data_IF_066590959577
#
_entry.id   IF_066590959577
#
_cell.length_a   1.000
_cell.length_b   1.000
_cell.length_c   1.000
_cell.angle_alpha   90.00
_cell.angle_beta   90.00
_cell.angle_gamma   90.00
#
_symmetry.space_group_name_H-M   'P 1'
#
loop_
_entity.id
_entity.type
_entity.pdbx_description
1 polymer ?
#
# COMPACT_ATOMS: atom_id res chain seq x y z
N UNK A 1 -11.27 -37.17 46.77
CA UNK A 1 -12.62 -36.51 47.98
C UNK A 1 -12.85 -35.52 46.80
N UNK A 2 -14.13 -35.35 46.48
CA UNK A 2 -15.33 -34.78 45.79
C UNK A 2 -14.81 -33.23 46.45
N UNK A 3 -15.10 -32.25 45.46
CA UNK A 3 -16.83 -31.89 45.10
C UNK A 3 -16.68 -30.46 43.82
N UNK A 4 -17.37 -31.24 42.76
CA UNK A 4 -17.91 -30.42 42.04
C UNK A 4 -18.63 -29.16 42.97
N UNK A 5 -18.58 -27.92 41.99
CA UNK A 5 -19.90 -27.08 41.77
C UNK A 5 -19.73 -26.02 41.24
N UNK A 6 -21.00 -26.59 39.76
CA UNK A 6 -21.48 -26.08 39.15
C UNK A 6 -22.90 -25.08 39.52
N UNK A 7 -22.65 -23.85 38.89
CA UNK A 7 -23.27 -22.90 39.30
C UNK A 7 -23.64 -22.41 37.05
N UNK A 8 -25.04 -22.62 37.14
CA UNK A 8 -25.77 -22.54 36.27
C UNK A 8 -26.13 -20.79 36.31
N UNK A 9 -26.84 -19.93 35.28
CA UNK A 9 -27.59 -19.59 34.86
C UNK A 9 -27.02 -17.52 34.87
N UNK A 10 -27.73 -17.00 33.60
CA UNK A 10 -28.69 -16.98 33.39
C UNK A 10 -28.92 -16.08 31.86
N UNK A 11 -29.44 -16.29 31.24
CA UNK A 11 -30.06 -15.39 29.90
C UNK A 11 -30.54 -13.54 30.48
N UNK A 12 -30.62 -13.23 29.58
CA UNK A 12 -31.22 -12.07 29.49
C UNK A 12 -31.33 -11.60 27.99
N UNK A 13 -32.60 -11.59 27.32
CA UNK A 13 -32.75 -11.17 26.53
C UNK A 13 -33.35 -10.02 26.64
N UNK A 14 -32.69 -8.82 25.48
CA UNK A 14 -33.17 -7.48 25.32
C UNK A 14 -33.73 -7.07 24.50
N UNK A 15 -35.00 -6.66 24.15
CA UNK A 15 -35.55 -6.46 23.07
C UNK A 15 -34.90 -5.26 21.93
N UNK A 16 -35.18 -5.54 20.43
CA UNK A 16 -35.79 -4.81 19.63
C UNK A 16 -36.34 -3.12 19.99
N UNK A 17 -35.45 -2.35 19.73
CA UNK A 17 -36.51 -0.67 18.99
C UNK A 17 -36.15 -0.70 17.71
N UNK A 18 -36.73 -0.72 17.00
CA UNK A 18 -36.89 -0.76 15.33
C UNK A 18 -37.17 1.14 15.49
N UNK A 19 -36.56 2.13 15.05
CA UNK A 19 -37.18 3.29 14.72
C UNK A 19 -37.43 3.63 13.43
N UNK A 20 -38.31 3.86 12.70
CA UNK A 20 -38.53 4.12 11.29
C UNK A 20 -39.04 5.44 11.00
N UNK A 21 -38.15 6.42 10.47
CA UNK A 21 -38.42 7.63 10.03
C UNK A 21 -38.16 7.98 8.85
N UNK A 22 -39.68 7.40 8.08
CA UNK A 22 -40.38 8.47 7.27
C UNK A 22 -39.87 9.95 6.99
N UNK A 23 -39.16 10.01 5.78
CA UNK A 23 -39.04 11.32 5.37
C UNK A 23 -39.38 11.93 4.09
N UNK A 24 -40.19 12.58 3.78
CA UNK A 24 -41.10 12.61 2.34
C UNK A 24 -40.26 13.33 2.00
N UNK A 25 -40.14 13.86 0.41
CA UNK A 25 -40.42 14.79 -0.71
C UNK A 25 -39.05 15.98 -0.63
N UNK A 26 -38.74 16.24 -1.85
CA UNK A 26 -38.45 17.79 -2.43
C UNK A 26 -37.38 16.89 -3.57
N UNK A 27 -38.36 17.15 -4.40
CA UNK A 27 -37.94 17.90 -6.08
C UNK A 27 -37.64 18.67 -6.52
N UNK A 28 -36.65 19.16 -6.86
CA UNK A 28 -36.05 21.12 -7.39
C UNK A 28 -35.69 20.70 -8.66
N UNK A 29 -36.45 21.43 -9.00
CA UNK A 29 -36.22 21.63 -10.63
C UNK A 29 -35.00 22.23 -11.05
N UNK A 30 -33.89 21.66 -12.45
CA UNK A 30 -32.89 22.11 -13.09
C UNK A 30 -33.31 24.03 -14.00
N UNK A 31 -33.33 24.82 -14.23
CA UNK A 31 -33.39 26.10 -14.85
C UNK A 31 -32.46 25.53 -16.19
N UNK A 32 -33.02 25.91 -17.54
CA UNK A 32 -32.53 25.46 -18.22
C UNK A 32 -31.86 26.71 -19.12
N UNK A 33 -30.71 26.47 -19.93
CA UNK A 33 -29.64 27.61 -20.26
C UNK A 33 -30.36 28.29 -21.73
N UNK A 34 -29.87 29.83 -21.92
CA UNK A 34 -30.67 30.33 -23.42
C UNK A 34 -29.35 30.21 -23.94
N UNK A 35 -29.57 30.52 -25.60
CA UNK A 35 -28.93 30.60 -26.08
C UNK A 35 -28.49 31.70 -26.72
N UNK A 36 -27.05 32.35 -27.13
CA UNK A 36 -26.94 33.81 -27.36
C UNK A 36 -26.20 33.90 -29.04
N UNK A 37 -26.84 34.10 -30.20
CA UNK A 37 -25.58 33.95 -31.30
C UNK A 37 -25.56 34.98 -30.92
N UNK A 38 -24.12 36.10 -31.84
CA UNK A 38 -24.01 37.17 -32.51
C UNK A 38 -22.97 36.98 -33.46
N UNK A 39 -23.08 36.91 -34.82
CA UNK A 39 -22.53 37.44 -35.89
C UNK A 39 -21.36 38.77 -35.63
N UNK A 40 -20.39 39.01 -35.80
CA UNK A 40 -19.35 39.69 -36.51
C UNK A 40 -18.59 39.85 -37.66
N UNK A 41 -18.59 39.87 -38.59
CA UNK A 41 -17.61 40.16 -39.93
C UNK A 41 -16.98 41.77 -39.71
N UNK A 42 -16.09 41.60 -39.72
CA UNK A 42 -14.99 43.04 -40.62
C UNK A 42 -13.61 42.22 -40.64
N UNK A 43 -13.39 42.77 -41.56
CA UNK A 43 -12.69 43.24 -43.09
C UNK A 43 -11.11 43.46 -42.57
N UNK A 44 -10.12 42.62 -43.52
CA UNK A 44 -8.67 43.04 -43.31
C UNK A 44 -8.54 44.13 -43.67
N UNK A 45 -7.23 44.76 -43.22
CA UNK A 45 -6.71 45.32 -44.63
C UNK A 45 -5.25 44.60 -44.29
N UNK A 46 -4.50 45.08 -45.78
CA UNK A 46 -3.18 44.11 -46.55
C UNK A 46 -2.12 45.40 -45.79
N UNK A 47 -1.03 44.99 -45.40
CA UNK A 47 0.20 45.96 -45.53
C UNK A 47 1.43 44.79 -45.70
N UNK A 48 1.89 44.99 -47.28
CA UNK A 48 3.07 44.09 -47.30
C UNK A 48 4.23 45.04 -46.60
N UNK A 49 4.93 44.86 -45.33
CA UNK A 49 6.52 44.80 -45.19
C UNK A 49 7.14 43.51 -45.32
N UNK A 50 8.40 43.86 -46.35
CA UNK A 50 9.67 43.22 -46.26
C UNK A 50 10.30 42.52 -45.09
N UNK A 51 10.58 41.12 -45.60
CA UNK A 51 11.81 40.14 -44.88
C UNK A 51 13.19 41.12 -44.62
N UNK A 52 13.62 40.83 -43.63
CA UNK A 52 15.03 40.45 -43.06
C UNK A 52 15.50 39.29 -43.17
N UNK A 53 16.53 38.56 -43.60
CA UNK A 53 17.09 37.44 -43.01
C UNK A 53 17.48 38.06 -41.38
N UNK A 54 17.15 36.57 -40.90
CA UNK A 54 17.63 36.51 -39.50
C UNK A 54 18.29 35.29 -39.23
N UNK A 55 19.57 34.77 -39.75
CA UNK A 55 20.13 33.23 -39.70
C UNK A 55 19.65 33.04 -38.73
N UNK A 56 19.31 31.31 -38.66
CA UNK A 56 19.70 30.47 -37.75
C UNK A 56 19.99 30.66 -36.39
N UNK A 57 18.87 30.61 -35.16
CA UNK A 57 19.75 29.50 -34.33
C UNK A 57 18.94 29.41 -33.24
N UNK A 58 17.69 27.95 -33.71
CA UNK A 58 17.00 26.82 -33.49
C UNK A 58 18.15 26.12 -32.70
N UNK A 59 18.87 26.76 -31.45
CA UNK A 59 19.94 25.74 -30.75
C UNK A 59 18.37 25.20 -29.88
N UNK A 60 18.47 23.82 -30.52
CA UNK A 60 17.74 22.78 -29.92
C UNK A 60 17.40 22.41 -28.57
N UNK A 61 16.52 22.96 -27.87
CA UNK A 61 16.14 22.53 -26.56
C UNK A 61 15.52 20.89 -26.85
N UNK A 62 16.59 20.06 -27.09
CA UNK A 62 16.10 18.64 -27.23
C UNK A 62 16.38 18.15 -25.66
N UNK A 63 14.74 17.99 -25.57
CA UNK A 63 14.77 16.63 -24.44
C UNK A 63 15.38 15.88 -22.95
N UNK A 64 14.83 17.49 -22.08
CA UNK A 64 14.62 16.53 -20.89
C UNK A 64 13.42 16.60 -19.96
N UNK A 65 12.43 16.80 -20.84
CA UNK A 65 11.16 16.85 -20.41
C UNK A 65 10.83 15.15 -19.96
N UNK A 66 10.95 14.53 -21.36
CA UNK A 66 10.61 13.23 -21.05
C UNK A 66 11.40 12.00 -20.15
N UNK A 67 12.64 12.44 -19.60
CA UNK A 67 13.06 11.62 -18.81
C UNK A 67 12.83 12.00 -17.13
N UNK A 68 12.52 13.06 -17.10
CA UNK A 68 11.67 13.47 -16.10
C UNK A 68 10.40 13.55 -15.47
N UNK A 69 9.60 12.97 -16.17
CA UNK A 69 8.61 12.80 -16.58
C UNK A 69 8.00 11.53 -16.73
N UNK A 70 9.00 10.86 -16.84
CA UNK A 70 9.02 9.07 -16.56
C UNK A 70 9.22 8.56 -15.69
N UNK A 71 10.72 9.48 -15.24
CA UNK A 71 10.89 9.24 -13.70
C UNK A 71 9.73 9.50 -12.60
N UNK A 72 9.30 10.47 -12.81
CA UNK A 72 8.38 11.09 -11.80
C UNK A 72 7.07 9.82 -11.79
N UNK A 73 6.67 9.40 -12.81
CA UNK A 73 5.43 8.46 -13.22
C UNK A 73 6.00 7.17 -12.48
N UNK A 74 6.96 6.90 -12.72
CA UNK A 74 7.97 5.29 -11.82
C UNK A 74 8.16 5.61 -10.89
N UNK A 75 8.28 6.67 -9.94
CA UNK A 75 8.45 7.02 -8.71
C UNK A 75 6.54 7.31 -7.94
N UNK A 76 5.89 7.27 -8.78
CA UNK A 76 4.08 6.94 -8.56
C UNK A 76 4.12 5.92 -8.58
N UNK A 77 4.29 4.96 -9.08
CA UNK A 77 4.19 3.30 -9.53
C UNK A 77 4.82 2.78 -7.76
N UNK A 78 6.38 2.86 -7.68
CA UNK A 78 6.93 2.50 -6.95
C UNK A 78 6.87 3.09 -5.31
N UNK A 79 6.78 3.83 -4.79
CA UNK A 79 6.25 4.52 -3.90
C UNK A 79 5.20 4.10 -3.29
N UNK A 80 3.76 3.55 -3.67
CA UNK A 80 3.30 2.73 -2.88
C UNK A 80 3.21 0.84 -2.91
N UNK A 81 4.35 0.95 -3.38
CA UNK A 81 5.00 -0.66 -2.98
C UNK A 81 5.68 -0.11 -1.67
N UNK A 82 6.95 0.48 -1.05
CA UNK A 82 7.05 1.01 -0.10
C UNK A 82 6.24 1.18 0.82
N UNK A 83 5.01 1.83 0.56
CA UNK A 83 4.26 2.39 1.90
C UNK A 83 3.46 1.14 2.39
N UNK A 84 3.26 0.04 1.41
CA UNK A 84 2.15 -0.66 1.65
C UNK A 84 2.70 -2.10 2.53
N UNK A 85 4.14 -1.88 2.08
CA UNK A 85 5.58 -2.98 3.09
C UNK A 85 5.67 -2.33 4.09
N UNK A 86 5.35 -0.99 4.28
CA UNK A 86 5.99 -0.36 5.97
C UNK A 86 4.69 -0.57 6.55
N UNK A 87 3.08 -0.47 5.80
CA UNK A 87 2.36 -0.94 6.92
C UNK A 87 1.76 -2.45 7.13
N UNK A 88 2.27 -3.36 6.30
CA UNK A 88 2.25 -5.03 6.40
C UNK A 88 3.24 -4.91 7.52
N UNK A 89 4.32 -4.19 7.64
CA UNK A 89 5.41 -4.31 8.87
C UNK A 89 4.70 -3.85 10.24
N UNK A 90 4.47 -3.27 10.45
CA UNK A 90 3.55 -2.73 11.23
C UNK A 90 2.17 -3.64 11.88
N UNK A 91 1.47 -4.85 11.18
CA UNK A 91 1.36 -5.69 11.31
C UNK A 91 1.76 -6.76 12.43
N UNK A 92 3.05 -6.79 11.89
CA UNK A 92 4.01 -7.82 12.67
C UNK A 92 4.15 -7.03 13.99
N UNK A 93 3.99 -6.38 14.23
CA UNK A 93 4.26 -5.67 15.65
C UNK A 93 2.74 -6.50 16.64
N UNK A 94 1.78 -6.23 15.62
CA UNK A 94 0.48 -6.82 16.76
C UNK A 94 0.93 -8.38 16.57
N UNK A 95 0.84 -9.05 15.26
CA UNK A 95 1.31 -10.52 15.69
C UNK A 95 2.27 -11.07 16.80
N UNK A 96 3.52 -9.91 16.89
CA UNK A 96 4.73 -10.16 17.95
C UNK A 96 4.08 -10.24 19.10
N UNK A 97 2.53 -9.42 19.53
CA UNK A 97 2.33 -9.10 20.67
C UNK A 97 0.95 -10.05 21.25
N UNK A 98 0.16 -10.49 19.60
CA UNK A 98 -0.39 -11.96 20.06
C UNK A 98 -0.17 -13.24 19.94
N UNK A 99 1.56 -13.55 20.02
CA UNK A 99 2.21 -14.25 20.26
C UNK A 99 3.02 -14.39 21.57
N UNK A 100 3.00 -13.28 22.01
CA UNK A 100 4.24 -13.19 23.37
C UNK A 100 3.13 -13.58 24.39
N UNK A 101 4.19 -14.40 25.34
CA UNK A 101 4.07 -15.32 26.22
C UNK A 101 3.12 -16.54 26.05
N UNK A 102 2.70 -16.69 24.42
CA UNK A 102 1.86 -18.10 24.31
C UNK A 102 2.99 -19.43 23.94
N UNK A 103 4.07 -19.57 23.89
CA UNK A 103 5.28 -19.90 23.61
C UNK A 103 5.16 -20.68 21.95
N UNK A 104 3.66 -20.08 21.40
CA UNK A 104 3.53 -20.37 19.92
C UNK A 104 4.57 -19.57 18.95
N UNK A 105 4.92 -20.33 17.63
CA UNK A 105 6.31 -20.17 16.97
C UNK A 105 6.05 -18.98 15.89
N UNK A 106 7.19 -18.31 15.85
CA UNK A 106 6.96 -17.32 15.07
C UNK A 106 7.18 -17.84 13.37
N UNK A 107 7.94 -19.07 13.66
CA UNK A 107 7.54 -19.27 12.16
C UNK A 107 6.30 -20.70 11.90
N UNK A 108 5.49 -20.47 11.11
CA UNK A 108 4.58 -21.11 10.57
C UNK A 108 4.48 -21.50 9.11
N UNK A 109 5.07 -22.47 8.48
CA UNK A 109 5.47 -22.95 7.27
C UNK A 109 3.77 -22.93 6.32
N UNK A 110 2.79 -23.49 7.30
CA UNK A 110 1.93 -24.00 6.57
C UNK A 110 0.72 -22.51 6.03
N UNK A 111 0.99 -21.68 7.04
CA UNK A 111 0.34 -20.45 7.05
C UNK A 111 0.94 -19.54 6.21
N UNK A 112 2.53 -19.57 6.28
CA UNK A 112 3.53 -19.28 5.17
C UNK A 112 2.96 -19.57 3.45
N UNK A 113 2.62 -20.82 3.56
CA UNK A 113 2.31 -21.44 1.85
C UNK A 113 0.79 -20.85 1.60
N UNK A 114 0.16 -21.08 2.54
CA UNK A 114 -1.74 -20.21 2.36
C UNK A 114 -0.97 -19.36 1.59
N UNK A 115 -0.64 -18.32 2.07
CA UNK A 115 -0.49 -16.68 1.71
C UNK A 115 0.17 -16.69 0.68
N UNK A 116 1.35 -17.32 0.34
CA UNK A 116 2.12 -17.44 -0.87
C UNK A 116 1.24 -18.04 -2.36
N UNK A 117 0.42 -19.00 -1.55
CA UNK A 117 -0.52 -19.53 -2.64
C UNK A 117 -1.83 -18.41 -2.88
N UNK A 118 -2.49 -18.10 -2.20
CA UNK A 118 -3.21 -17.18 -2.35
C UNK A 118 -2.94 -15.76 -2.97
N UNK A 119 -1.82 -15.37 -2.82
CA UNK A 119 -1.17 -14.04 -3.87
C UNK A 119 -0.69 -14.47 -5.14
N UNK A 120 -0.48 -15.41 -5.44
CA UNK A 120 -0.35 -16.01 -6.17
C UNK A 120 -1.10 -16.22 -7.60
N UNK A 121 -2.16 -16.49 -6.64
CA UNK A 121 -3.70 -16.79 -7.34
C UNK A 121 -3.76 -15.41 -7.59
N UNK A 122 -4.20 -14.41 -6.53
CA UNK A 122 -4.73 -12.89 -7.03
C UNK A 122 -3.73 -12.56 -8.20
N UNK A 123 -2.70 -12.68 -8.57
CA UNK A 123 -1.27 -12.16 -9.23
C UNK A 123 -2.09 -13.11 -10.72
N UNK A 124 -2.26 -13.82 -11.07
CA UNK A 124 -2.95 -14.53 -12.21
C UNK A 124 -4.11 -13.80 -12.34
N UNK A 125 -4.92 -13.80 -11.45
CA UNK A 125 -6.31 -13.15 -12.27
C UNK A 125 -5.98 -11.27 -12.30
N UNK A 126 -4.59 -10.98 -12.04
CA UNK A 126 -4.37 -9.39 -12.07
C UNK A 126 -3.52 -9.34 -13.54
N UNK A 127 -3.40 -10.65 -14.54
CA UNK A 127 -2.13 -10.62 -15.19
C UNK A 127 -0.77 -9.98 -15.02
N UNK A 128 -0.15 -10.58 -13.33
CA UNK A 128 1.00 -9.87 -12.79
C UNK A 128 1.53 -11.70 -13.05
N UNK A 129 2.81 -11.48 -13.00
CA UNK A 129 3.63 -12.62 -12.49
C UNK A 129 3.29 -13.09 -11.62
N UNK A 130 3.11 -14.38 -11.34
CA UNK A 130 2.76 -14.97 -10.32
C UNK A 130 4.39 -15.69 -9.56
N UNK A 131 5.23 -16.10 -9.94
CA UNK A 131 6.23 -16.48 -9.43
C UNK A 131 7.28 -14.98 -8.89
N UNK A 132 7.59 -13.96 -9.69
CA UNK A 132 7.95 -12.67 -9.20
C UNK A 132 6.81 -12.13 -8.09
N UNK A 133 5.63 -12.15 -7.67
CA UNK A 133 4.41 -12.10 -6.83
C UNK A 133 5.05 -12.89 -5.95
N UNK A 134 5.30 -14.31 -5.66
CA UNK A 134 5.82 -14.89 -4.46
C UNK A 134 7.11 -14.64 -4.24
N UNK A 135 8.27 -14.30 -4.97
CA UNK A 135 9.25 -13.96 -4.25
C UNK A 135 9.07 -12.78 -3.70
N UNK A 136 8.42 -11.86 -4.07
CA UNK A 136 8.15 -10.25 -3.06
C UNK A 136 7.41 -10.81 -1.93
N UNK A 137 6.41 -11.47 -1.75
CA UNK A 137 5.69 -12.03 -0.18
C UNK A 137 6.47 -12.93 0.12
N UNK A 138 7.59 -13.51 -0.40
CA UNK A 138 8.59 -14.25 0.98
C UNK A 138 9.45 -13.33 1.49
N UNK A 139 9.74 -12.10 0.54
CA UNK A 139 10.89 -11.46 1.61
C UNK A 139 9.64 -10.90 2.54
N UNK A 140 8.55 -10.20 2.24
CA UNK A 140 7.60 -9.42 3.47
C UNK A 140 7.38 -10.57 4.44
N UNK A 141 7.39 -11.58 4.16
CA UNK A 141 7.08 -12.77 5.67
C UNK A 141 8.46 -12.72 6.33
N UNK A 142 9.43 -12.62 5.58
CA UNK A 142 10.53 -12.83 6.27
C UNK A 142 11.02 -11.40 6.50
N UNK A 143 10.67 -10.08 6.22
CA UNK A 143 10.85 -8.95 6.89
C UNK A 143 10.17 -9.09 8.26
N UNK A 144 8.73 -9.27 8.05
CA UNK A 144 7.62 -9.48 9.26
C UNK A 144 8.63 -10.63 10.80
N UNK A 145 8.75 -11.17 10.28
CA UNK A 145 9.46 -12.60 10.99
C UNK A 145 10.75 -11.48 11.54
N UNK A 146 11.72 -10.64 10.96
CA UNK A 146 12.47 -9.99 11.53
C UNK A 146 12.42 -9.34 12.43
N UNK A 147 11.04 -8.56 12.56
CA UNK A 147 10.30 -7.13 13.62
C UNK A 147 10.19 -8.58 14.67
N UNK A 148 8.95 -9.33 13.95
CA UNK A 148 8.84 -10.14 16.01
C UNK A 148 9.76 -10.62 16.22
N UNK A 149 10.80 -11.45 15.39
CA UNK A 149 12.01 -11.61 16.48
C UNK A 149 12.35 -10.67 17.16
N UNK A 150 12.61 -9.54 16.84
CA UNK A 150 13.73 -8.40 16.92
C UNK A 150 12.47 -7.89 18.42
N UNK A 151 11.57 -7.53 18.31
CA UNK A 151 10.34 -7.32 19.16
C UNK A 151 10.70 -8.40 20.72
N UNK A 152 10.24 -9.53 20.67
CA UNK A 152 10.55 -10.58 21.67
C UNK A 152 12.11 -10.71 21.99
N UNK A 153 12.68 -10.12 21.32
CA UNK A 153 14.25 -10.19 22.03
C UNK A 153 14.31 -8.97 23.14
N UNK A 154 13.40 -7.79 22.51
CA UNK A 154 13.31 -6.69 23.50
C UNK A 154 12.77 -6.71 24.61
N UNK A 155 11.70 -7.52 24.53
CA UNK A 155 10.68 -7.60 25.72
C UNK A 155 11.40 -9.04 26.73
N UNK A 156 12.10 -9.92 25.83
CA UNK A 156 12.82 -10.66 27.16
C UNK A 156 13.90 -9.63 27.81
N UNK A 157 14.81 -9.03 27.02
CA UNK A 157 15.59 -8.17 27.90
C UNK A 157 14.89 -7.27 28.66
N UNK A 158 13.73 -6.58 28.42
CA UNK A 158 13.02 -5.74 28.97
C UNK A 158 11.69 -5.41 29.27
N UNK A 159 11.10 -6.96 30.03
CA UNK A 159 9.87 -7.46 29.90
C UNK A 159 8.81 -5.75 30.48
N UNK A 160 9.58 -4.83 31.06
CA UNK A 160 8.82 -3.40 30.99
C UNK A 160 7.94 -3.01 29.57
N UNK A 161 8.99 -2.97 28.74
CA UNK A 161 8.52 -3.01 27.53
C UNK A 161 7.39 -3.82 26.72
N UNK A 162 7.50 -4.78 27.16
CA UNK A 162 6.75 -5.55 26.75
C UNK A 162 4.58 -5.76 26.04
N UNK A 163 3.90 -5.61 25.48
CA UNK A 163 2.68 -5.31 25.63
C UNK A 163 1.75 -5.80 26.51
N UNK A 164 1.46 -4.84 27.43
CA UNK A 164 -0.05 -5.22 28.63
C UNK A 164 -1.23 -5.79 27.98
N UNK A 165 -1.15 -5.62 26.60
CA UNK A 165 -2.59 -6.68 25.88
C UNK A 165 -2.23 -6.99 25.24
N UNK A 166 -3.22 -8.17 24.64
CA UNK A 166 -2.99 -8.97 23.56
C UNK A 166 -3.70 -8.83 22.43
N UNK A 167 -3.50 -8.55 21.27
CA UNK A 167 -4.30 -8.63 20.50
C UNK A 167 -5.08 -9.92 19.53
N UNK A 168 -6.20 -9.98 18.81
CA UNK A 168 -6.99 -10.89 18.46
C UNK A 168 -5.83 -11.14 17.27
N UNK A 169 -5.52 -12.02 17.04
CA UNK A 169 -5.14 -12.62 15.86
C UNK A 169 -5.31 -13.12 14.63
N UNK A 170 -6.72 -13.33 14.67
CA UNK A 170 -7.68 -13.51 13.51
C UNK A 170 -7.55 -12.31 13.14
N UNK A 171 -8.30 -10.82 13.75
CA UNK A 171 -8.95 -9.70 13.39
C UNK A 171 -7.50 -9.01 12.97
N UNK A 172 -5.68 -9.40 12.77
CA UNK A 172 -4.93 -8.84 12.44
C UNK A 172 -4.61 -9.34 11.33
N UNK A 173 -5.27 -10.61 10.93
CA UNK A 173 -5.28 -11.67 9.73
C UNK A 173 -5.91 -11.10 8.77
N UNK A 174 -7.44 -10.16 9.30
CA UNK A 174 -8.07 -9.87 8.22
C UNK A 174 -7.81 -8.89 8.00
N UNK A 175 -6.62 -7.96 8.58
CA UNK A 175 -5.63 -6.74 8.18
C UNK A 175 -4.40 -7.12 7.26
N UNK A 176 -3.71 -7.94 7.60
CA UNK A 176 -2.83 -8.49 6.79
C UNK A 176 -3.02 -8.94 5.36
N UNK A 177 -4.49 -9.75 5.49
CA UNK A 177 -4.99 -10.33 4.35
C UNK A 177 -5.67 -9.29 3.57
N UNK A 178 -6.27 -7.92 3.50
CA UNK A 178 -6.59 -6.36 3.26
C UNK A 178 -4.89 -5.92 2.45
N UNK A 179 -4.20 -6.06 3.53
CA UNK A 179 -2.76 -5.18 2.81
C UNK A 179 -2.24 -6.22 1.46
N UNK A 180 -2.30 -7.30 1.80
CA UNK A 180 -1.79 -8.40 0.68
C UNK A 180 -2.52 -8.32 -0.82
N UNK A 181 -3.82 -7.68 -0.08
CA UNK A 181 -4.77 -7.90 -1.64
C UNK A 181 -4.37 -6.56 -2.51
N UNK A 182 -3.94 -5.29 -1.39
CA UNK A 182 -3.23 -4.12 -2.46
C UNK A 182 -1.92 -4.04 -2.71
N UNK A 183 -0.95 -4.87 -2.00
CA UNK A 183 0.10 -4.90 -2.52
C UNK A 183 0.30 -5.78 -3.78
N UNK A 184 -0.59 -6.82 -3.92
CA UNK A 184 -0.43 -7.28 -4.85
C UNK A 184 -0.89 -6.54 -6.61
N UNK A 185 -2.27 -5.63 -5.91
CA UNK A 185 -2.72 -4.78 -6.91
C UNK A 185 -1.81 -4.09 -7.48
N UNK A 186 -1.09 -3.33 -6.57
CA UNK A 186 0.24 -2.14 -6.93
C UNK A 186 1.14 -3.13 -7.35
N UNK A 187 1.32 -4.23 -6.93
CA UNK A 187 2.66 -4.98 -8.23
C UNK A 187 2.17 -5.24 -9.50
N UNK A 188 0.67 -5.25 -9.81
CA UNK A 188 -0.11 -5.59 -10.80
C UNK A 188 -0.03 -4.15 -12.00
N UNK A 189 0.49 -2.89 -11.03
CA UNK A 189 -0.06 -2.23 -11.85
C UNK A 189 1.23 -1.33 -12.05
N UNK A 190 2.39 -2.32 -11.51
CA UNK A 190 3.99 -1.62 -11.60
C UNK A 190 4.70 -2.19 -12.57
N UNK A 191 4.64 -3.32 -13.30
CA UNK A 191 5.23 -4.34 -14.07
C UNK A 191 6.52 -3.30 -14.95
N UNK A 192 6.36 -1.89 -15.75
CA UNK A 192 7.19 -1.41 -16.34
C UNK A 192 8.35 -0.99 -15.66
N UNK A 193 7.86 -0.12 -14.24
CA UNK A 193 8.51 0.62 -13.07
C UNK A 193 9.62 -0.58 -12.49
N UNK A 194 8.86 -1.22 -12.52
CA UNK A 194 10.05 -2.76 -11.49
C UNK A 194 11.30 -3.18 -12.60
N UNK A 195 11.08 -3.25 -13.57
CA UNK A 195 11.92 -3.99 -14.51
C UNK A 195 13.06 -2.52 -15.52
N UNK A 196 12.25 -1.54 -14.76
CA UNK A 196 13.46 -0.29 -15.71
C UNK A 196 14.88 -0.07 -14.71
N UNK A 197 15.45 0.37 -15.72
CA UNK A 197 16.94 0.17 -14.85
C UNK A 197 16.95 1.22 -13.56
N UNK A 198 16.38 2.42 -13.38
CA UNK A 198 16.05 3.09 -12.43
C UNK A 198 14.88 2.45 -11.42
N UNK A 199 14.49 1.10 -11.54
CA UNK A 199 13.98 0.78 -10.19
C UNK A 199 14.46 1.01 -8.66
N UNK A 200 15.59 0.48 -8.83
CA UNK A 200 16.57 0.24 -7.05
C UNK A 200 16.50 1.96 -7.01
N UNK A 201 16.97 2.48 -7.39
CA UNK A 201 17.38 3.93 -7.03
C UNK A 201 16.16 4.50 -6.45
N UNK A 202 14.74 4.99 -7.30
CA UNK A 202 13.72 4.99 -6.93
C UNK A 202 12.63 3.98 -6.37
N UNK A 203 13.07 3.53 -5.81
CA UNK A 203 12.20 2.46 -4.72
C UNK A 203 13.35 3.04 -3.29
N UNK A 204 14.60 3.10 -3.81
CA UNK A 204 15.31 3.37 -1.89
C UNK A 204 14.91 4.81 -1.90
N UNK A 205 14.74 5.72 -2.72
CA UNK A 205 14.30 6.82 -2.43
C UNK A 205 12.87 7.23 -1.67
N UNK A 206 11.56 6.44 -2.61
CA UNK A 206 10.60 6.21 -1.71
C UNK A 206 10.64 5.13 -0.43
N UNK A 207 11.31 4.47 -0.13
CA UNK A 207 11.47 4.15 1.42
C UNK A 207 12.18 4.46 2.30
N UNK A 208 13.15 5.72 2.10
CA UNK A 208 13.68 6.28 2.63
C UNK A 208 12.53 7.34 3.60
N UNK A 209 11.69 8.16 2.23
CA UNK A 209 10.43 9.14 2.60
C UNK A 209 9.52 8.31 3.20
N UNK A 210 8.97 6.84 3.15
CA UNK A 210 8.50 5.74 4.29
C UNK A 210 8.72 6.03 5.63
N UNK A 211 10.12 5.79 5.60
CA UNK A 211 10.99 5.59 6.94
C UNK A 211 10.86 6.85 7.54
N UNK A 212 10.83 7.92 7.12
CA UNK A 212 10.88 9.52 7.51
C UNK A 212 9.49 9.81 8.13
N UNK A 213 8.27 9.61 6.81
CA UNK A 213 6.98 9.90 7.49
C UNK A 213 6.30 8.41 8.27
N UNK A 214 7.13 8.12 8.72
CA UNK A 214 6.47 6.72 9.68
C UNK A 214 7.00 6.69 11.32
N UNK A 215 8.28 7.42 11.02
CA UNK A 215 9.47 7.59 12.11
C UNK A 215 9.53 5.76 12.48
N UNK A 216 9.91 5.43 11.18
CA UNK A 216 10.56 3.76 11.46
C UNK A 216 12.08 3.90 12.13
N UNK A 217 11.95 3.14 12.95
CA UNK A 217 13.19 2.38 14.01
C UNK A 217 13.76 1.47 13.18
N UNK A 218 15.34 1.28 13.78
CA UNK A 218 16.18 0.73 12.88
C UNK A 218 15.53 -0.87 13.28
N UNK A 219 15.03 -1.29 13.42
CA UNK A 219 14.24 -2.76 13.11
C UNK A 219 13.62 -2.45 12.01
N UNK A 220 12.54 -1.50 11.88
CA UNK A 220 11.82 -1.76 11.30
C UNK A 220 12.59 -0.80 9.76
N UNK A 221 12.94 -0.34 10.15
CA UNK A 221 14.34 0.16 8.97
C UNK A 221 14.79 -1.28 8.04
N UNK A 222 15.40 -1.73 9.03
CA UNK A 222 16.51 -3.17 8.22
C UNK A 222 14.88 -3.88 7.54
N UNK A 223 14.08 -3.88 8.26
CA UNK A 223 12.87 -4.97 8.21
C UNK A 223 12.31 -4.39 6.58
N UNK A 224 11.72 -2.93 6.29
CA UNK A 224 11.81 -2.07 5.20
C UNK A 224 12.28 -2.59 4.35
N UNK A 225 13.48 -2.84 4.52
CA UNK A 225 14.58 -2.82 3.08
C UNK A 225 14.83 -4.26 2.74
N UNK A 226 14.09 -5.30 3.68
CA UNK A 226 14.36 -6.88 3.42
C UNK A 226 12.75 -7.29 2.89
N UNK A 227 12.24 -6.41 3.08
CA UNK A 227 10.71 -6.51 2.37
C UNK A 227 10.46 -6.23 0.70
N UNK A 228 11.64 -5.57 0.74
CA UNK A 228 11.46 -4.68 -0.88
C UNK A 228 12.63 -5.60 -1.89
N UNK A 229 13.31 -6.27 -1.22
CA UNK A 229 14.69 -6.91 -1.73
C UNK A 229 14.38 -7.12 -3.16
N UNK A 230 13.22 -8.03 -3.24
CA UNK A 230 13.09 -8.96 -4.86
C UNK A 230 11.73 -7.99 -5.51
N UNK A 231 11.82 -6.81 -5.32
CA UNK A 231 10.59 -5.71 -5.93
C UNK A 231 11.33 -5.09 -7.26
N UNK A 232 12.15 -5.03 -7.41
CA UNK A 232 13.00 -4.88 -8.89
C UNK A 232 13.11 -5.78 -9.69
N UNK A 233 12.72 -6.36 -10.73
CA UNK A 233 13.37 -7.36 -11.84
C UNK A 233 15.20 -7.07 -11.99
N UNK A 234 15.64 -8.26 -11.34
CA UNK A 234 16.65 -8.24 -12.00
C UNK A 234 17.88 -7.75 -10.77
N UNK A 235 17.43 -7.99 -9.46
CA UNK A 235 18.24 -7.94 -8.26
C UNK A 235 18.47 -9.20 -7.45
#
# INVERSE_FOLDING_TARGET
>A
VQLITSMRSALTAGAAAAVLLTGTGGAVAAPAAPPARATAKASAPSAKATAPLAADTALAAKGHAPAAATAHSAYGRLGPLAELSAQRLATGDLVAAAKWGTGGPIDDPAREQEVLDAVAEQARRLGADPAATVRIFRDQIEASKVVQRGLHRRWHADPAQAPTTRPDLDEVRKEINRINGELVRAIARSPHARSAPYCAPLLTVAAAQVRHERHLDGLHTVALARSLRSVCDGT
#
